data_IF_369582884835
#
_entry.id   IF_369582884835
#
_cell.length_a   1.000
_cell.length_b   1.000
_cell.length_c   1.000
_cell.angle_alpha   90.00
_cell.angle_beta   90.00
_cell.angle_gamma   90.00
#
_symmetry.space_group_name_H-M   'P 1'
#
loop_
_entity.id
_entity.type
_entity.pdbx_description
1 polymer ?
#
# COMPACT_ATOMS: atom_id res chain seq x y z
N UNK A 1 -23.13 -1.78 -12.95
CA UNK A 1 -24.31 -2.59 -12.62
C UNK A 1 -24.68 -1.95 -11.55
N UNK A 2 -26.12 -1.12 -11.43
CA UNK A 2 -26.73 -0.02 -10.86
C UNK A 2 -27.59 -0.48 -10.03
N UNK A 3 -28.09 0.48 -9.04
CA UNK A 3 -28.60 -0.18 -7.62
C UNK A 3 -29.71 -0.83 -7.59
N UNK A 4 -30.52 -0.41 -9.23
CA UNK A 4 -31.79 -0.69 -9.33
C UNK A 4 -31.99 -2.04 -9.98
N UNK A 5 -30.69 -2.47 -11.00
CA UNK A 5 -30.42 -3.62 -11.82
C UNK A 5 -30.65 -4.78 -10.50
N UNK A 6 -30.33 -4.85 -9.11
CA UNK A 6 -30.30 -5.33 -8.01
C UNK A 6 -31.02 -5.49 -6.95
N UNK A 7 -32.07 -5.03 -7.52
CA UNK A 7 -33.94 -4.80 -6.44
C UNK A 7 -33.70 -3.72 -5.40
N UNK A 8 -32.55 -3.09 -5.29
CA UNK A 8 -32.62 -2.09 -4.22
C UNK A 8 -33.33 -0.83 -4.37
N UNK A 9 -34.81 -1.23 -5.04
CA UNK A 9 -35.59 0.18 -5.21
C UNK A 9 -35.98 0.66 -3.99
N UNK A 10 -36.34 -0.11 -3.02
CA UNK A 10 -36.06 0.56 -1.58
C UNK A 10 -35.41 1.49 -0.90
N UNK A 11 -34.10 1.48 -1.60
CA UNK A 11 -33.16 2.24 -0.69
C UNK A 11 -33.14 3.16 -2.11
N UNK A 12 -32.76 3.34 -3.36
CA UNK A 12 -32.60 4.50 -3.98
C UNK A 12 -34.16 4.68 -3.94
N UNK A 13 -35.28 5.07 -3.55
CA UNK A 13 -36.90 5.82 -2.95
C UNK A 13 -36.57 6.03 -2.05
N UNK A 14 -36.05 6.14 -1.12
CA UNK A 14 -35.13 6.39 0.36
C UNK A 14 -34.70 7.40 -0.07
N UNK A 15 -33.74 7.54 -0.58
CA UNK A 15 -32.55 8.59 -1.06
C UNK A 15 -33.59 9.45 -2.01
N UNK A 16 -34.24 9.37 -2.89
CA UNK A 16 -35.02 10.28 -3.84
C UNK A 16 -35.83 11.02 -2.87
N UNK A 17 -36.46 10.46 -2.49
CA UNK A 17 -37.33 11.33 -1.30
C UNK A 17 -36.79 12.02 0.31
N UNK A 18 -35.67 11.52 0.23
CA UNK A 18 -34.52 12.31 1.31
C UNK A 18 -35.31 13.85 0.80
N UNK A 19 -35.42 14.49 1.57
CA UNK A 19 -35.61 16.31 1.94
C UNK A 19 -35.20 16.08 3.24
N UNK A 20 -34.00 16.68 3.44
CA UNK A 20 -33.59 17.45 5.09
C UNK A 20 -34.56 18.01 5.33
N UNK A 21 -35.20 18.00 6.21
CA UNK A 21 -35.25 19.46 7.13
C UNK A 21 -34.61 19.79 7.35
N UNK A 22 -34.48 21.37 7.13
CA UNK A 22 -33.67 22.82 7.33
C UNK A 22 -32.60 22.55 5.66
N UNK A 23 -32.96 23.72 4.65
CA UNK A 23 -31.94 24.24 3.51
C UNK A 23 -31.09 24.67 4.54
N UNK A 24 -29.86 24.43 5.73
CA UNK A 24 -29.18 24.79 5.71
C UNK A 24 -27.96 23.98 4.78
N UNK A 25 -26.62 24.58 3.96
CA UNK A 25 -25.64 24.34 3.25
C UNK A 25 -25.08 23.45 4.08
N UNK A 26 -25.14 22.26 4.02
CA UNK A 26 -23.95 21.30 4.68
C UNK A 26 -23.03 21.20 3.73
N UNK A 27 -22.28 22.29 3.77
CA UNK A 27 -21.21 22.87 3.00
C UNK A 27 -20.10 22.64 3.92
N UNK A 28 -19.68 21.54 4.17
CA UNK A 28 -18.02 21.39 5.46
C UNK A 28 -17.18 21.41 4.92
N UNK A 29 -17.03 22.47 3.75
CA UNK A 29 -16.16 22.74 3.02
C UNK A 29 -15.82 24.16 2.86
N UNK A 30 -15.72 24.46 4.36
CA UNK A 30 -15.06 26.07 4.55
C UNK A 30 -14.19 26.52 5.88
N UNK A 31 -13.32 26.24 6.08
CA UNK A 31 -12.51 26.50 6.95
C UNK A 31 -12.28 27.83 7.19
N UNK A 32 -12.51 28.71 8.19
CA UNK A 32 -11.65 29.49 8.15
C UNK A 32 -12.26 29.82 10.10
N UNK A 33 -10.79 29.00 10.41
CA UNK A 33 -10.58 29.42 12.05
C UNK A 33 -12.24 29.31 13.41
N UNK A 34 -11.64 27.52 13.00
CA UNK A 34 -12.89 26.93 14.38
C UNK A 34 -11.97 25.42 14.98
N UNK A 35 -11.69 25.50 16.25
CA UNK A 35 -11.55 23.82 16.87
C UNK A 35 -11.93 22.95 16.94
N UNK A 36 -12.77 22.76 15.59
CA UNK A 36 -13.49 21.05 15.06
C UNK A 36 -11.89 20.04 15.09
N UNK A 37 -12.06 19.41 16.38
CA UNK A 37 -10.77 18.55 16.57
C UNK A 37 -11.68 17.34 16.12
N UNK A 38 -11.93 17.22 14.50
CA UNK A 38 -12.28 15.70 14.07
C UNK A 38 -11.18 15.01 13.99
N UNK A 39 -11.26 13.91 15.47
CA UNK A 39 -9.84 12.81 15.34
C UNK A 39 -10.42 11.33 14.67
N UNK A 40 -10.28 11.51 13.20
CA UNK A 40 -10.61 10.73 12.13
C UNK A 40 -10.15 9.20 13.49
N UNK A 41 -11.38 9.07 13.57
CA UNK A 41 -11.42 7.17 14.27
C UNK A 41 -10.58 6.35 13.43
N UNK A 42 -9.48 5.40 13.94
CA UNK A 42 -9.20 4.91 12.57
C UNK A 42 -10.17 3.39 12.32
N UNK A 43 -9.96 3.18 11.27
CA UNK A 43 -10.43 2.04 10.82
C UNK A 43 -10.70 0.73 11.67
N UNK A 44 -11.33 -0.08 11.70
CA UNK A 44 -11.29 -1.19 12.75
C UNK A 44 -10.79 -2.14 11.86
N UNK A 45 -9.83 -2.12 10.76
CA UNK A 45 -9.52 -3.13 9.95
C UNK A 45 -8.07 -2.36 10.00
N UNK A 46 -7.66 -1.42 10.69
CA UNK A 46 -6.46 -0.43 10.36
C UNK A 46 -6.93 -0.02 8.25
N UNK A 47 -5.82 0.93 8.55
CA UNK A 47 -5.74 1.36 6.85
C UNK A 47 -5.75 0.57 6.16
N UNK A 48 -6.22 -0.04 5.13
CA UNK A 48 -6.17 -0.91 4.06
C UNK A 48 -5.49 0.10 3.31
N UNK A 49 -4.33 0.11 3.19
CA UNK A 49 -3.17 0.62 2.37
C UNK A 49 -3.54 -0.31 0.70
N UNK A 50 -4.36 0.60 0.46
CA UNK A 50 -3.82 -0.07 -1.11
C UNK A 50 -2.46 -0.66 -1.78
N UNK A 51 -3.30 -2.13 -2.03
CA UNK A 51 -1.86 -3.17 -2.18
C UNK A 51 -1.79 -3.28 -3.77
N UNK A 52 -0.76 -2.53 -4.30
CA UNK A 52 -0.47 -2.89 -5.69
C UNK A 52 -0.01 -4.29 -5.57
N UNK A 53 -0.57 -4.51 -7.21
CA UNK A 53 -0.13 -5.88 -7.83
C UNK A 53 1.60 -5.69 -7.70
N UNK A 54 1.88 -5.35 -7.52
CA UNK A 54 3.73 -5.67 -7.46
C UNK A 54 3.56 -6.11 -5.96
N UNK A 55 3.46 -5.31 -4.78
CA UNK A 55 3.45 -5.51 -3.82
C UNK A 55 2.56 -7.08 -3.48
N UNK A 56 1.60 -7.07 -4.11
CA UNK A 56 0.88 -8.95 -3.42
C UNK A 56 1.93 -10.09 -4.06
N UNK A 57 2.51 -9.39 -5.30
CA UNK A 57 3.02 -10.35 -6.36
C UNK A 57 4.73 -10.66 -5.28
N UNK A 58 4.94 -9.72 -4.81
CA UNK A 58 6.51 -9.53 -3.50
C UNK A 58 5.85 -10.65 -2.08
N UNK A 59 4.54 -10.35 -1.52
CA UNK A 59 4.08 -11.12 -0.85
C UNK A 59 3.98 -12.56 -0.99
N UNK A 60 3.31 -12.66 -2.55
CA UNK A 60 3.40 -14.32 -2.77
C UNK A 60 4.85 -14.83 -2.66
N UNK A 61 5.85 -14.08 -3.25
CA UNK A 61 7.18 -14.94 -3.24
C UNK A 61 7.50 -14.66 -2.04
N UNK A 62 7.26 -14.05 -1.07
CA UNK A 62 8.16 -14.13 0.47
C UNK A 62 7.44 -15.63 0.82
N UNK A 63 6.32 -15.74 0.84
CA UNK A 63 5.76 -17.28 1.57
C UNK A 63 6.08 -18.28 0.68
N UNK A 64 6.54 -18.54 -0.39
CA UNK A 64 6.25 -19.82 -1.41
C UNK A 64 8.19 -19.79 -1.30
N UNK A 65 9.22 -18.48 -0.95
CA UNK A 65 10.69 -18.68 -1.23
C UNK A 65 11.45 -19.65 0.73
N UNK A 66 12.16 -20.71 0.34
CA UNK A 66 12.42 -21.23 1.34
C UNK A 66 12.78 -20.47 2.83
N UNK A 67 12.79 -20.36 3.69
CA UNK A 67 13.38 -19.77 4.65
C UNK A 67 14.93 -19.44 4.50
N UNK A 68 15.70 -20.70 4.65
CA UNK A 68 17.06 -20.21 4.50
C UNK A 68 17.62 -19.43 3.23
N UNK A 69 16.46 -18.92 1.89
CA UNK A 69 17.17 -17.64 0.77
C UNK A 69 16.91 -16.38 1.44
N UNK A 70 16.07 -16.31 2.33
CA UNK A 70 15.99 -15.05 3.11
C UNK A 70 17.04 -14.48 4.07
N UNK A 71 17.08 -13.46 3.14
CA UNK A 71 18.45 -12.67 3.82
C UNK A 71 18.01 -10.89 3.71
N UNK A 72 18.64 -10.70 5.39
CA UNK A 72 18.27 -9.23 5.23
C UNK A 72 19.65 -8.37 4.70
N UNK A 73 19.41 -7.19 4.73
CA UNK A 73 20.50 -6.65 3.65
C UNK A 73 21.70 -6.28 5.02
N UNK A 74 21.78 -5.97 6.08
CA UNK A 74 22.80 -6.48 7.06
C UNK A 74 23.44 -7.45 7.35
N UNK A 75 23.07 -8.61 6.83
CA UNK A 75 23.50 -10.00 6.52
C UNK A 75 24.63 -9.90 5.32
N UNK A 76 24.73 -8.74 4.48
CA UNK A 76 25.33 -8.53 3.20
C UNK A 76 26.56 -7.85 3.92
N UNK A 77 27.47 -7.62 3.05
CA UNK A 77 28.88 -7.08 2.77
C UNK A 77 29.38 -6.56 1.39
N UNK A 78 29.01 -5.42 0.80
CA UNK A 78 28.94 -5.11 -0.27
C UNK A 78 30.56 -4.44 -0.29
N UNK A 79 31.65 -5.53 -1.19
CA UNK A 79 32.80 -4.84 -1.74
C UNK A 79 32.88 -3.74 -2.58
N UNK A 80 34.08 -4.55 -3.70
CA UNK A 80 34.09 -4.22 -4.78
C UNK A 80 32.79 -4.21 -6.06
N UNK A 81 32.51 -3.28 -6.72
CA UNK A 81 31.77 -3.67 -7.88
C UNK A 81 32.41 -4.41 -9.22
N UNK A 82 32.21 -5.73 -9.23
CA UNK A 82 32.44 -6.36 -10.62
C UNK A 82 31.82 -6.41 -11.99
N UNK A 83 30.61 -5.83 -11.72
CA UNK A 83 29.43 -5.66 -12.77
C UNK A 83 28.76 -4.97 -13.04
N UNK A 84 28.21 -3.74 -14.19
CA UNK A 84 27.29 -3.08 -14.05
C UNK A 84 26.68 -3.05 -15.64
N UNK A 85 25.62 -2.78 -15.63
CA UNK A 85 24.33 -2.77 -16.72
C UNK A 85 23.00 -2.03 -16.27
N UNK A 86 22.28 -1.78 -17.53
CA UNK A 86 21.00 -1.22 -17.29
C UNK A 86 19.85 -1.81 -16.17
N UNK A 87 19.85 -2.78 -15.85
CA UNK A 87 19.20 -3.50 -14.47
C UNK A 87 19.71 -3.05 -12.87
N UNK A 88 20.72 -2.46 -13.05
CA UNK A 88 21.98 -2.51 -11.68
C UNK A 88 23.61 -2.88 -11.68
N UNK A 89 23.85 -3.03 -10.24
CA UNK A 89 25.40 -3.03 -10.45
C UNK A 89 25.29 -4.81 -9.55
N UNK A 90 26.66 -5.16 -9.87
CA UNK A 90 27.33 -6.53 -9.43
C UNK A 90 28.39 -6.13 -8.47
N UNK A 91 27.98 -6.46 -7.29
CA UNK A 91 29.16 -6.44 -6.17
C UNK A 91 29.87 -7.82 -6.18
N UNK A 92 31.04 -7.79 -5.67
CA UNK A 92 31.81 -8.96 -5.16
C UNK A 92 31.41 -8.46 -3.80
N UNK A 93 31.10 -9.56 -2.55
CA UNK A 93 30.91 -9.00 -1.49
C UNK A 93 31.25 -10.48 -0.27
N UNK A 94 30.36 -10.90 0.76
CA UNK A 94 30.56 -11.52 1.71
C UNK A 94 28.95 -12.07 2.14
N UNK A 95 28.17 -12.61 2.58
CA UNK A 95 27.14 -13.15 2.97
C UNK A 95 27.65 -14.40 3.77
N UNK A 96 27.07 -14.51 5.17
CA UNK A 96 27.58 -15.60 6.19
C UNK A 96 28.81 -16.29 6.35
N UNK A 97 30.11 -15.23 6.12
CA UNK A 97 31.07 -15.39 5.83
C UNK A 97 31.58 -16.48 4.61
N UNK A 98 30.71 -16.37 4.03
CA UNK A 98 30.85 -16.80 2.38
C UNK A 98 31.02 -15.79 1.24
N UNK A 99 32.36 -15.92 0.23
CA UNK A 99 32.55 -14.99 -0.60
C UNK A 99 31.16 -15.05 -1.67
N UNK A 100 30.67 -14.09 -2.35
CA UNK A 100 29.17 -14.41 -3.19
C UNK A 100 29.19 -12.85 -4.11
N UNK A 101 28.53 -12.89 -5.56
CA UNK A 101 28.12 -12.02 -5.97
C UNK A 101 27.35 -11.48 -5.57
N UNK A 102 26.80 -10.07 -4.80
CA UNK A 102 25.32 -9.58 -4.96
C UNK A 102 25.15 -8.68 -6.22
N UNK A 103 23.66 -8.98 -6.88
CA UNK A 103 23.10 -8.20 -7.89
C UNK A 103 21.82 -7.16 -7.29
N UNK A 104 22.35 -5.65 -6.88
CA UNK A 104 21.60 -4.91 -6.61
C UNK A 104 21.14 -4.44 -7.80
N UNK A 105 19.39 -4.44 -7.65
CA UNK A 105 18.54 -4.09 -8.82
C UNK A 105 18.70 -2.23 -8.40
N UNK A 106 18.57 -1.18 -9.60
CA UNK A 106 18.30 0.09 -9.18
C UNK A 106 16.64 0.54 -8.20
N UNK A 107 17.06 1.63 -7.75
CA UNK A 107 16.09 2.16 -6.73
C UNK A 107 15.04 2.87 -7.64
#
# INVERSE_FOLDING_TARGET
MWAYEKGHDAIVTLLKHYKRPDDSPCNEYSQPGGDGSYVSVPSPLGKIKSMTKEKAEVLVLRASLPSHFHLQLSELEFNEIIGSGSFGRVYRGKCRNKIVAIKRYRA
#
